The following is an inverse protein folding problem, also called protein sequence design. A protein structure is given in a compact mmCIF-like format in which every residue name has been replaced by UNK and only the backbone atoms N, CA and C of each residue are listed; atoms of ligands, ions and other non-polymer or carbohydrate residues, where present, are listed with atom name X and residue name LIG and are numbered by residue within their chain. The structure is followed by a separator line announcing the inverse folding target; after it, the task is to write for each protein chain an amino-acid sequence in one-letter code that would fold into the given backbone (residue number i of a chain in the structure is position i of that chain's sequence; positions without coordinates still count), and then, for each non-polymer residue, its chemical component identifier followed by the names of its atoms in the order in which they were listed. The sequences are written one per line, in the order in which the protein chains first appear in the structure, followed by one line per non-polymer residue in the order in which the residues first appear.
data_IF_595751389559
#
_entry.id   IF_595751389559
#
_cell.length_a   1.000
_cell.length_b   1.000
_cell.length_c   1.000
_cell.angle_alpha   90.00
_cell.angle_beta   90.00
_cell.angle_gamma   90.00
#
_symmetry.space_group_name_H-M   'P 1'
#
loop_
_entity.id
_entity.type
_entity.pdbx_description
1 polymer ?
#
# COMPACT_ATOMS: atom_id res chain seq x y z
N UNK A 1 11.40 16.22 27.32
CA UNK A 1 10.57 15.71 26.90
C UNK A 1 11.01 14.26 25.93
N UNK A 2 11.06 13.52 26.45
CA UNK A 2 11.44 12.16 25.95
C UNK A 2 10.69 12.20 24.49
N UNK A 3 11.37 11.56 23.75
CA UNK A 3 10.82 10.90 22.55
C UNK A 3 10.46 9.53 22.72
N UNK A 4 9.37 8.98 22.15
CA UNK A 4 8.87 7.94 22.16
C UNK A 4 9.87 6.70 21.19
N UNK A 5 10.94 6.99 20.97
CA UNK A 5 11.74 5.91 20.82
C UNK A 5 12.45 5.94 22.30
N UNK A 6 12.67 6.13 23.32
CA UNK A 6 13.41 6.17 24.44
C UNK A 6 11.99 5.30 25.70
N UNK A 7 11.00 4.96 25.64
CA UNK A 7 10.55 3.75 25.98
C UNK A 7 10.88 2.18 26.45
N UNK A 8 11.20 2.42 26.98
CA UNK A 8 11.48 0.73 27.46
C UNK A 8 10.78 -0.22 27.19
N UNK A 9 11.08 -1.37 26.46
CA UNK A 9 9.79 -2.23 26.24
C UNK A 9 9.11 -2.85 27.01
N UNK A 10 9.68 -3.19 28.57
CA UNK A 10 8.98 -3.58 29.55
C UNK A 10 8.27 -2.60 29.95
N UNK A 11 8.35 -1.18 29.97
CA UNK A 11 7.64 0.11 30.50
C UNK A 11 6.02 -0.20 29.37
N UNK A 12 6.35 -0.47 28.25
CA UNK A 12 5.67 -0.26 26.98
C UNK A 12 4.75 -1.50 27.06
N UNK A 13 5.30 -2.47 27.35
CA UNK A 13 4.31 -3.57 28.11
C UNK A 13 3.62 -3.95 29.10
N UNK A 14 3.79 -3.09 30.27
CA UNK A 14 3.24 -2.72 31.57
C UNK A 14 2.12 -1.72 31.25
N UNK A 15 2.21 -0.66 29.85
CA UNK A 15 1.40 -0.11 29.85
C UNK A 15 0.31 -0.50 28.90
N UNK A 16 0.40 -1.47 27.86
CA UNK A 16 -0.52 -1.80 27.17
C UNK A 16 -1.41 -3.02 28.12
N UNK A 17 -0.50 -3.85 28.72
CA UNK A 17 -1.31 -4.57 29.83
C UNK A 17 -2.30 -4.23 30.71
N UNK A 18 -1.88 -2.94 31.35
CA UNK A 18 -3.00 -1.96 31.99
C UNK A 18 -4.32 -1.52 31.01
N UNK A 19 -4.52 -1.60 29.74
CA UNK A 19 -5.22 -0.82 28.99
C UNK A 19 -6.86 -1.33 29.35
N UNK A 20 -7.78 -1.11 29.23
CA UNK A 20 -8.83 -1.51 28.71
C UNK A 20 -8.99 -2.26 27.37
N UNK A 21 -9.22 -3.74 27.65
CA UNK A 21 -9.19 -4.77 26.21
C UNK A 21 -9.93 -4.21 24.81
N UNK A 22 -10.63 -2.82 25.25
CA UNK A 22 -10.96 -2.53 23.56
C UNK A 22 -10.28 -1.70 23.42
N UNK A 23 -9.46 -1.04 24.11
CA UNK A 23 -8.30 -0.36 23.30
C UNK A 23 -7.38 -1.36 23.17
N UNK A 24 -6.94 -1.90 23.99
CA UNK A 24 -5.87 -3.47 23.49
C UNK A 24 -6.45 -3.28 22.04
N UNK A 25 -7.35 -4.05 21.68
CA UNK A 25 -7.90 -4.57 20.56
C UNK A 25 -7.79 -3.60 19.75
N UNK A 26 -7.86 -1.96 20.01
CA UNK A 26 -8.00 -0.87 18.78
C UNK A 26 -6.70 -0.58 18.11
N UNK A 27 -5.99 -0.89 18.96
CA UNK A 27 -4.40 -0.64 19.28
C UNK A 27 -3.43 -1.86 18.31
N UNK A 28 -3.97 -3.05 18.63
CA UNK A 28 -3.57 -4.45 17.99
C UNK A 28 -4.28 -4.10 16.39
N UNK A 29 -5.58 -3.82 16.30
CA UNK A 29 -5.91 -3.90 14.75
C UNK A 29 -5.39 -2.52 13.98
N UNK A 30 -5.12 -1.25 14.33
CA UNK A 30 -4.44 -0.28 13.69
C UNK A 30 -2.77 -0.70 13.66
N UNK A 31 -2.31 -1.57 14.25
CA UNK A 31 -1.05 -1.90 14.19
C UNK A 31 -0.76 -3.29 13.28
N UNK A 32 -1.94 -3.88 13.34
CA UNK A 32 -1.62 -4.96 12.33
C UNK A 32 -2.55 -5.19 10.99
N UNK A 33 -2.98 -3.81 10.82
CA UNK A 33 -3.78 -3.54 9.66
C UNK A 33 -3.01 -2.88 8.50
N UNK A 34 -2.85 -2.96 7.60
CA UNK A 34 -2.09 -2.00 6.52
C UNK A 34 -2.92 -0.96 5.98
N UNK A 35 -2.09 0.08 6.06
CA UNK A 35 -2.85 1.63 5.14
C UNK A 35 -3.16 0.45 3.56
N UNK A 36 -4.16 1.38 2.94
CA UNK A 36 -4.51 1.39 1.22
C UNK A 36 -2.70 2.20 0.86
N UNK A 37 -2.72 1.42 -0.20
CA UNK A 37 -1.65 1.60 -1.23
C UNK A 37 -1.69 1.01 -2.34
N UNK A 38 -1.49 1.96 -2.90
CA UNK A 38 -0.48 1.34 -4.65
C UNK A 38 1.01 1.32 -4.84
N UNK A 39 1.00 -0.22 -4.98
CA UNK A 39 2.54 -0.67 -5.14
C UNK A 39 3.19 -1.05 -6.50
N UNK A 40 3.75 -0.07 -6.76
CA UNK A 40 5.03 -0.20 -7.98
C UNK A 40 5.63 -0.82 -8.09
N UNK A 41 6.29 -2.29 -8.37
CA UNK A 41 7.36 -3.12 -8.55
C UNK A 41 8.03 -2.66 -9.65
N UNK A 42 8.99 -2.47 -9.94
CA UNK A 42 9.78 -2.39 -11.26
C UNK A 42 11.34 -3.11 -11.75
N UNK A 43 11.54 -3.09 -12.79
CA UNK A 43 13.21 -3.91 -13.08
C UNK A 43 13.80 -2.71 -13.71
N UNK A 44 14.91 -2.50 -13.24
CA UNK A 44 16.01 -1.57 -13.51
C UNK A 44 16.35 -1.43 -15.30
N UNK A 45 15.89 -2.47 -16.08
CA UNK A 45 16.58 -2.87 -16.92
C UNK A 45 15.23 -2.67 -17.93
N UNK A 46 13.91 -2.58 -17.73
CA UNK A 46 12.82 -2.24 -19.03
C UNK A 46 12.39 -1.11 -18.77
N UNK A 47 12.17 -0.14 -20.05
CA UNK A 47 11.86 1.40 -20.54
C UNK A 47 10.28 1.44 -19.89
N UNK A 48 9.82 0.63 -19.43
CA UNK A 48 8.11 0.44 -19.13
C UNK A 48 8.59 0.71 -17.63
N UNK A 49 9.27 -0.34 -17.13
CA UNK A 49 9.62 0.23 -15.71
C UNK A 49 10.20 1.74 -15.12
N UNK A 50 10.71 1.65 -16.27
CA UNK A 50 12.06 3.16 -16.02
C UNK A 50 11.15 4.45 -15.75
N UNK A 51 9.99 4.40 -16.69
CA UNK A 51 8.78 5.06 -17.02
C UNK A 51 8.05 5.49 -15.63
N UNK A 52 7.20 4.45 -15.11
CA UNK A 52 6.72 4.15 -13.82
C UNK A 52 7.47 4.53 -13.08
N UNK A 53 8.72 3.89 -12.71
CA UNK A 53 9.66 4.69 -11.49
C UNK A 53 9.55 5.91 -11.69
N UNK A 54 10.44 6.94 -12.97
CA UNK A 54 10.08 8.17 -12.64
C UNK A 54 9.13 8.75 -12.31
N UNK A 55 7.59 8.21 -12.99
CA UNK A 55 6.31 8.89 -12.83
C UNK A 55 6.05 8.86 -10.99
N UNK A 56 6.41 7.79 -10.49
CA UNK A 56 6.15 7.44 -8.79
C UNK A 56 6.95 8.56 -8.13
N UNK A 57 8.03 8.70 -8.44
CA UNK A 57 9.29 9.70 -7.66
C UNK A 57 8.46 11.08 -7.81
N UNK A 58 8.19 11.32 -9.26
CA UNK A 58 7.64 12.86 -9.24
C UNK A 58 6.33 12.87 -8.89
N UNK A 59 5.68 12.17 -8.54
CA UNK A 59 4.20 12.20 -7.93
C UNK A 59 4.04 12.90 -5.91
N UNK A 60 5.36 11.82 -5.89
CA UNK A 60 5.97 12.37 -4.32
C UNK A 60 4.63 11.60 -3.47
N UNK A 61 3.71 11.01 -3.67
CA UNK A 61 2.50 10.62 -2.87
C UNK A 61 2.56 9.22 -1.85
N UNK A 62 2.23 9.82 -0.79
CA UNK A 62 2.52 8.83 0.45
C UNK A 62 1.86 6.87 0.43
N UNK A 63 0.63 7.35 -0.51
CA UNK A 63 0.21 6.23 -0.58
C UNK A 63 0.56 5.66 -1.97
N UNK A 64 1.15 5.44 -3.02
CA UNK A 64 2.09 4.80 -3.95
C UNK A 64 3.55 4.76 -3.31
N UNK A 65 4.01 3.62 -3.32
CA UNK A 65 4.95 3.10 -2.82
C UNK A 65 6.00 2.38 -4.25
N UNK A 66 6.96 2.22 -4.45
CA UNK A 66 7.97 2.09 -5.41
C UNK A 66 8.84 0.86 -4.28
N UNK A 67 8.96 -0.39 -5.20
CA UNK A 67 9.65 -1.19 -4.62
C UNK A 67 9.85 -1.76 -3.45
N UNK A 68 8.74 -1.05 -2.85
CA UNK A 68 8.38 -1.46 -0.89
C UNK A 68 9.01 -2.77 -0.68
N UNK A 69 9.61 -2.84 0.22
CA UNK A 69 10.08 -4.20 0.65
C UNK A 69 8.84 -4.69 2.05
N UNK A 70 8.37 -5.51 1.78
CA UNK A 70 7.62 -6.09 2.99
C UNK A 70 8.10 -5.79 4.44
N UNK A 71 7.28 -5.48 5.30
CA UNK A 71 8.30 -5.52 6.67
C UNK A 71 8.22 -6.82 7.54
N UNK A 72 9.40 -6.74 8.29
CA UNK A 72 9.96 -8.11 8.27
C UNK A 72 8.61 -8.11 9.57
N UNK A 73 7.94 -8.97 9.37
CA UNK A 73 7.08 -9.95 10.59
C UNK A 73 7.25 -10.95 10.84
N UNK A 74 8.33 -11.46 11.11
CA UNK A 74 8.79 -12.93 11.53
C UNK A 74 8.75 -12.75 13.30
N UNK A 75 9.12 -11.78 14.04
CA UNK A 75 8.70 -11.51 15.16
C UNK A 75 7.36 -11.24 15.61
N UNK A 76 6.22 -11.39 14.86
CA UNK A 76 5.04 -11.49 15.23
C UNK A 76 4.34 -12.62 15.81
N UNK A 77 3.29 -12.67 16.01
CA UNK A 77 2.07 -14.14 16.18
C UNK A 77 2.21 -14.16 14.60
N UNK A 78 1.69 -15.70 14.59
CA UNK A 78 0.92 -16.12 13.32
C UNK A 78 -0.26 -15.30 13.27
N UNK A 79 -1.14 -15.27 14.29
CA UNK A 79 -2.56 -14.65 13.60
C UNK A 79 -2.52 -12.90 13.10
N UNK A 80 -1.53 -12.59 13.69
CA UNK A 80 -1.26 -11.17 13.94
C UNK A 80 -0.55 -11.17 11.84
N UNK A 81 0.18 -11.78 11.99
CA UNK A 81 1.03 -12.06 10.63
C UNK A 81 -0.27 -12.12 9.20
N UNK A 82 -0.99 -13.27 9.84
CA UNK A 82 -2.18 -13.47 8.71
C UNK A 82 -3.50 -12.39 8.67
N UNK A 83 -3.55 -11.37 10.09
CA UNK A 83 -4.30 -10.31 9.99
C UNK A 83 -4.07 -8.91 8.89
N UNK A 84 -2.14 -8.88 8.89
CA UNK A 84 -1.82 -8.16 8.03
C UNK A 84 -1.39 -8.54 6.76
N UNK A 85 -1.14 -9.49 6.37
CA UNK A 85 -1.58 -9.66 5.03
C UNK A 85 -2.44 -10.06 4.81
N UNK A 86 -3.66 -10.39 5.21
CA UNK A 86 -5.59 -10.28 4.48
C UNK A 86 -5.56 -8.71 4.17
N UNK A 87 -5.24 -7.79 5.40
CA UNK A 87 -5.01 -5.83 4.98
C UNK A 87 -4.53 -5.32 4.27
N UNK A 88 -3.19 -6.23 3.46
CA UNK A 88 -2.23 -5.22 3.14
C UNK A 88 -2.59 -6.23 1.24
N UNK A 89 -2.84 -7.25 1.46
CA UNK A 89 -3.17 -8.40 0.31
C UNK A 89 -4.78 -8.24 -0.25
N UNK A 90 -5.18 -8.50 0.65
CA UNK A 90 -6.81 -8.66 0.64
C UNK A 90 -7.78 -7.60 0.52
N UNK A 91 -7.11 -5.88 0.58
CA UNK A 91 -8.19 -5.22 0.73
C UNK A 91 -8.34 -4.97 -0.87
N UNK A 92 -9.87 -4.21 -1.36
CA UNK A 92 -9.72 -4.64 -2.92
C UNK A 92 -9.12 -2.76 -3.01
N UNK A 93 -8.80 -2.07 -2.30
CA UNK A 93 -8.51 -0.90 -2.68
C UNK A 93 -6.88 -0.71 -2.74
N UNK A 94 -6.19 -1.53 -2.66
CA UNK A 94 -4.75 -1.85 -2.41
C UNK A 94 -4.59 -2.23 -4.18
N UNK A 95 -3.90 -1.55 -4.92
CA UNK A 95 -3.32 -1.85 -6.22
C UNK A 95 -2.11 -2.24 -6.27
N UNK A 96 -1.61 -3.53 -7.37
CA UNK A 96 -0.38 -4.05 -7.24
C UNK A 96 -0.51 -3.61 -9.07
N UNK A 97 1.23 -2.97 -9.46
CA UNK A 97 1.54 -2.61 -10.38
C UNK A 97 2.89 -3.99 -10.52
N UNK A 98 3.03 -4.85 -11.35
CA UNK A 98 4.06 -5.74 -11.86
C UNK A 98 4.70 -5.61 -13.06
N UNK A 99 5.85 -5.71 -12.89
CA UNK A 99 6.30 -6.48 -14.49
C UNK A 99 5.89 -7.83 -14.44
N UNK A 100 6.22 -8.08 -15.79
CA UNK A 100 6.31 -9.85 -16.24
C UNK A 100 6.86 -10.46 -15.27
N UNK A 101 6.46 -11.89 -14.98
CA UNK A 101 6.91 -12.72 -13.39
C UNK A 101 8.80 -13.01 -13.88
N UNK A 102 9.30 -13.06 -15.01
CA UNK A 102 10.39 -13.41 -15.28
C UNK A 102 11.13 -12.31 -14.28
N UNK A 103 10.76 -11.36 -14.29
CA UNK A 103 11.54 -10.44 -13.76
C UNK A 103 12.49 -10.26 -12.63
N UNK A 104 13.88 -9.99 -12.15
CA UNK A 104 14.35 -9.86 -11.69
C UNK A 104 13.58 -9.17 -10.26
N UNK A 105 12.71 -7.88 -10.31
CA UNK A 105 11.84 -6.86 -9.68
C UNK A 105 10.69 -8.22 -8.82
N UNK A 106 10.28 -9.17 -9.78
CA UNK A 106 9.41 -9.66 -8.89
C UNK A 106 10.14 -10.96 -7.99
N UNK A 107 11.71 -11.13 -8.19
CA UNK A 107 12.18 -12.27 -7.43
C UNK A 107 12.88 -11.59 -6.23
N UNK A 108 12.63 -10.09 -6.45
CA UNK A 108 12.84 -9.41 -4.87
C UNK A 108 12.16 -8.72 -4.44
N UNK A 109 10.44 -8.94 -4.90
CA UNK A 109 9.18 -8.79 -4.28
C UNK A 109 9.44 -10.08 -3.28
N UNK A 110 9.26 -9.78 -1.98
CA UNK A 110 9.19 -10.86 -0.76
C UNK A 110 7.18 -11.52 -0.72
N UNK A 111 6.82 -11.25 -2.14
CA UNK A 111 5.29 -12.08 -2.56
C UNK A 111 5.28 -13.36 -2.46
N UNK A 112 5.40 -14.21 -1.67
CA UNK A 112 5.41 -15.42 -1.53
C UNK A 112 3.66 -16.07 -2.83
N UNK A 113 3.74 -17.17 -3.03
CA UNK A 113 2.56 -17.46 -4.10
C UNK A 113 1.24 -17.68 -3.18
N UNK A 114 1.23 -17.33 -1.69
CA UNK A 114 0.43 -17.29 -0.68
C UNK A 114 -0.11 -15.99 -0.69
N UNK A 115 0.45 -15.39 -0.66
CA UNK A 115 -0.30 -13.56 -1.18
C UNK A 115 -0.64 -13.54 -2.33
N UNK A 116 -0.42 -13.98 -3.73
CA UNK A 116 -1.08 -13.71 -4.61
C UNK A 116 -2.20 -14.31 -4.89
N UNK A 117 -2.91 -15.23 -3.66
CA UNK A 117 -4.25 -16.15 -3.43
C UNK A 117 -5.17 -14.44 -3.07
N UNK A 118 -4.58 -13.75 -1.68
CA UNK A 118 -5.12 -12.63 -1.74
C UNK A 118 -5.12 -11.65 -2.34
N UNK A 119 -4.47 -11.32 -3.29
CA UNK A 119 -4.32 -10.47 -4.34
C UNK A 119 -5.87 -10.11 -5.33
N UNK A 120 -6.86 -9.77 -5.06
CA UNK A 120 -8.08 -9.27 -6.49
C UNK A 120 -7.25 -8.78 -7.46
N UNK A 121 -6.13 -8.04 -7.74
CA UNK A 121 -5.95 -7.84 -9.25
C UNK A 121 -4.24 -7.91 -9.16
N UNK A 122 -3.57 -7.37 -10.06
CA UNK A 122 -2.44 -7.08 -10.48
C UNK A 122 -2.21 -6.60 -11.91
N UNK A 123 -1.78 -5.48 -12.16
CA UNK A 123 -1.89 -4.80 -13.63
C UNK A 123 -0.34 -5.04 -14.19
N UNK A 124 -0.19 -5.51 -15.06
CA UNK A 124 1.07 -6.34 -16.03
C UNK A 124 0.93 -5.35 -16.98
N UNK A 125 1.89 -4.13 -17.23
CA UNK A 125 2.02 -3.07 -17.51
C UNK A 125 2.61 -3.43 -18.82
N UNK A 126 2.33 -3.32 -20.54
CA UNK A 126 3.15 -3.71 -21.80
C UNK A 126 3.21 -2.51 -22.33
N UNK A 127 4.22 -2.65 -23.71
CA UNK A 127 4.62 -2.09 -23.88
C UNK A 127 3.64 -1.24 -25.41
N UNK A 128 3.36 -2.28 -25.69
CA UNK A 128 2.35 -2.26 -27.25
C UNK A 128 1.10 -2.82 -26.92
N UNK A 129 -0.16 -2.97 -27.62
CA UNK A 129 -1.27 -3.71 -27.93
C UNK A 129 -1.14 -4.76 -28.38
N UNK A 130 -0.03 -5.13 -29.54
CA UNK A 130 0.18 -6.39 -30.06
C UNK A 130 0.81 -7.36 -28.93
N UNK A 131 1.60 -6.87 -27.54
CA UNK A 131 2.26 -8.07 -26.79
C UNK A 131 0.99 -7.91 -26.14
N UNK A 132 -0.13 -7.15 -25.44
CA UNK A 132 -0.96 -7.23 -24.28
C UNK A 132 -1.44 -8.38 -25.24
N UNK A 133 -2.51 -8.14 -26.35
CA UNK A 133 -3.34 -9.59 -27.01
C UNK A 133 -1.94 -10.61 -26.94
N UNK A 134 -1.23 -11.14 -27.37
CA UNK A 134 0.08 -12.06 -27.39
C UNK A 134 0.17 -12.67 -26.04
N UNK A 135 0.18 -11.65 -25.01
CA UNK A 135 -0.18 -12.39 -23.53
C UNK A 135 -1.37 -13.16 -23.40
N UNK A 136 -2.05 -12.05 -23.56
CA UNK A 136 -3.77 -12.24 -23.23
C UNK A 136 -3.93 -13.79 -23.69
N UNK A 137 -3.62 -13.99 -25.27
CA UNK A 137 -4.10 -15.25 -25.92
C UNK A 137 -3.21 -16.63 -24.98
N UNK A 138 -1.97 -16.56 -24.66
CA UNK A 138 -0.88 -17.33 -24.39
C UNK A 138 -0.96 -17.42 -22.59
N UNK A 139 -2.03 -16.92 -22.22
CA UNK A 139 -2.51 -16.86 -20.71
C UNK A 139 -1.99 -18.43 -20.02
N UNK A 140 -3.26 -18.84 -20.66
CA UNK A 140 -3.02 -20.45 -20.41
C UNK A 140 -2.28 -21.16 -20.50
N UNK A 141 -1.29 -20.86 -21.79
CA UNK A 141 0.44 -21.53 -21.86
C UNK A 141 1.60 -21.00 -21.57
N UNK A 142 1.80 -19.94 -20.71
CA UNK A 142 3.15 -19.36 -20.54
C UNK A 142 3.15 -19.81 -19.09
N UNK A 143 4.09 -20.12 -18.61
CA UNK A 143 4.20 -19.94 -17.46
C UNK A 143 4.68 -18.55 -17.06
N UNK A 144 4.66 -17.78 -17.81
CA UNK A 144 5.38 -16.49 -17.35
C UNK A 144 4.46 -15.39 -16.09
N UNK A 145 3.20 -16.05 -16.23
CA UNK A 145 2.21 -15.80 -15.16
C UNK A 145 1.74 -16.84 -14.55
N UNK A 146 2.39 -17.80 -14.20
CA UNK A 146 1.83 -18.83 -13.76
C UNK A 146 1.73 -18.53 -11.82
N UNK A 147 2.50 -17.99 -11.15
CA UNK A 147 1.92 -17.59 -9.77
C UNK A 147 0.75 -16.60 -9.91
N UNK A 148 0.44 -15.64 -10.45
CA UNK A 148 -0.43 -14.78 -10.22
C UNK A 148 -1.51 -15.01 -11.68
N UNK A 149 -1.78 -15.76 -12.01
CA UNK A 149 -2.49 -15.65 -13.13
C UNK A 149 -4.03 -15.79 -13.66
N UNK A 150 -4.41 -16.07 -12.45
CA UNK A 150 -5.78 -15.69 -12.11
C UNK A 150 -6.45 -14.25 -11.50
N UNK A 151 -5.48 -13.61 -11.17
CA UNK A 151 -4.96 -12.18 -10.91
C UNK A 151 -4.69 -11.43 -11.52
N UNK A 152 -3.61 -11.31 -12.78
CA UNK A 152 -3.11 -10.91 -13.79
C UNK A 152 -4.13 -10.46 -15.00
N UNK A 153 -3.83 -8.93 -14.94
CA UNK A 153 -4.57 -7.86 -15.65
C UNK A 153 -3.53 -7.44 -16.54
N UNK A 154 -3.49 -7.80 -17.88
CA UNK A 154 -2.87 -6.94 -18.99
C UNK A 154 -2.96 -5.73 -19.52
N UNK A 155 -2.37 -4.76 -19.04
CA UNK A 155 -2.83 -3.39 -19.31
C UNK A 155 -1.67 -2.83 -20.19
N UNK A 156 -1.77 -1.63 -21.04
CA UNK A 156 -1.19 -1.05 -21.84
C UNK A 156 0.20 -0.24 -20.32
N UNK A 157 1.08 0.95 -21.20
CA UNK A 157 2.00 1.58 -19.78
C UNK A 157 1.01 2.87 -19.53
N UNK A 158 0.21 3.23 -20.46
CA UNK A 158 -0.59 4.58 -20.78
C UNK A 158 -1.62 4.26 -19.64
N UNK A 159 -2.62 3.05 -19.87
CA UNK A 159 -3.46 2.22 -18.50
C UNK A 159 -2.72 2.66 -17.00
N UNK A 160 -1.50 2.18 -17.01
CA UNK A 160 -0.91 1.96 -15.79
C UNK A 160 -0.49 3.70 -15.36
N UNK A 161 0.05 4.42 -16.16
CA UNK A 161 0.13 5.73 -15.86
C UNK A 161 -0.92 6.40 -15.17
N UNK A 162 -1.91 6.09 -15.99
CA UNK A 162 -2.89 6.42 -15.78
C UNK A 162 -3.70 6.06 -14.48
N UNK A 163 -3.76 5.21 -14.15
CA UNK A 163 -3.99 4.52 -12.60
C UNK A 163 -3.44 5.16 -11.88
N UNK A 164 -2.07 5.24 -11.67
CA UNK A 164 -1.29 5.85 -10.90
C UNK A 164 -1.42 7.38 -11.06
N UNK A 165 -2.03 8.38 -11.76
CA UNK A 165 -2.24 9.60 -11.61
C UNK A 165 -3.57 9.43 -11.13
N UNK A 166 -4.45 8.82 -11.00
CA UNK A 166 -5.56 9.31 -10.56
C UNK A 166 -5.75 8.65 -9.25
N UNK A 167 -5.07 7.61 -8.68
CA UNK A 167 -4.75 7.51 -7.43
C UNK A 167 -4.23 8.21 -6.80
N UNK A 168 -3.33 9.25 -7.14
CA UNK A 168 -2.54 10.23 -6.30
C UNK A 168 -3.46 11.84 -6.45
N UNK A 169 -4.17 11.82 -7.53
CA UNK A 169 -5.03 13.09 -7.78
C UNK A 169 -6.50 12.24 -6.35
N UNK A 170 -6.69 10.98 -5.96
CA UNK A 170 -7.97 11.01 -5.03
C UNK A 170 -7.18 11.19 -3.40
N UNK A 171 -6.13 10.62 -3.27
CA UNK A 171 -5.50 11.28 -2.14
C UNK A 171 -4.87 12.67 -1.79
N UNK A 172 -4.91 13.68 -2.94
CA UNK A 172 -4.54 15.02 -2.75
C UNK A 172 -5.82 15.69 -2.22
N UNK A 173 -6.88 14.80 -3.29
CA UNK A 173 -8.38 16.05 -2.85
C UNK A 173 -8.40 15.31 -1.02
N UNK A 174 -8.34 14.31 -0.80
CA UNK A 174 -8.78 13.83 0.86
C UNK A 174 -7.81 14.76 1.56
N UNK A 175 -6.72 15.27 1.24
CA UNK A 175 -5.75 15.79 2.35
C UNK A 175 -6.12 17.54 2.34
N UNK A 176 -6.87 18.05 1.52
CA UNK A 176 -7.25 19.71 1.17
C UNK A 176 -8.67 19.10 2.07
N UNK A 177 -9.65 18.33 1.91
CA UNK A 177 -10.78 18.10 2.90
C UNK A 177 -10.48 18.49 4.52
N UNK A 178 -9.58 17.82 4.89
CA UNK A 178 -8.93 16.92 6.00
C UNK A 178 -8.35 18.18 6.87
N UNK A 179 -7.86 19.22 5.85
CA UNK A 179 -6.84 20.21 6.29
C UNK A 179 -8.38 21.79 6.81
N UNK A 180 -9.46 21.67 6.22
CA UNK A 180 -10.49 22.07 5.90
C UNK A 180 -11.24 22.21 7.31
N UNK A 181 -11.22 20.88 7.77
CA UNK A 181 -12.38 20.25 8.52
C UNK A 181 -11.09 21.37 10.12
N UNK A 182 -10.23 20.86 9.93
CA UNK A 182 -9.37 21.22 11.23
C UNK A 182 -8.78 22.64 11.19
N UNK A 183 -9.18 23.51 10.49
CA UNK A 183 -9.49 25.08 10.43
C UNK A 183 -10.71 25.81 10.81
N UNK A 184 -11.50 24.70 11.17
CA UNK A 184 -13.42 25.42 11.36
C UNK A 184 -13.37 25.61 12.87
N UNK A 185 -12.70 25.31 14.19
CA UNK A 185 -13.56 24.56 15.07
C UNK A 185 -12.31 25.58 16.53
N UNK A 186 -12.55 26.68 16.62
CA UNK A 186 -11.99 27.18 17.97
C UNK A 186 -12.42 28.71 17.86
N UNK A 187 -14.09 28.89 17.75
CA UNK A 187 -14.44 30.44 18.10
C UNK A 187 -14.38 30.86 19.63
N UNK A 188 -12.81 31.65 20.26
CA UNK A 188 -13.06 31.43 21.54
C UNK A 188 -14.05 32.60 21.91
N UNK A 189 -15.11 32.00 22.78
CA UNK A 189 -16.04 32.57 23.40
C UNK A 189 -15.43 33.41 24.81
N UNK A 190 -15.35 34.66 24.35
CA UNK A 190 -14.83 35.73 25.47
C UNK A 190 -15.92 36.29 26.18
N UNK A 191 -16.09 35.43 27.17
CA UNK A 191 -17.44 35.93 28.15
C UNK A 191 -16.47 37.38 28.94
N UNK A 192 -17.33 38.60 28.87
CA UNK A 192 -16.90 39.63 29.47
C UNK A 192 -17.93 39.62 30.88
N UNK A 193 -16.97 39.51 31.69
CA UNK A 193 -17.18 39.71 33.24
C UNK A 193 -17.52 40.89 33.55
N UNK A 194 -18.78 41.37 34.04
CA UNK A 194 -19.53 42.55 34.23
C UNK A 194 -19.18 42.54 35.89
N UNK A 195 -18.15 42.73 36.34
CA UNK A 195 -18.45 43.45 37.68
C UNK A 195 -18.47 44.39 38.64
N UNK A 196 -19.86 44.43 38.97
CA UNK A 196 -20.73 45.83 39.73
C UNK A 196 -20.55 45.39 41.37
#
# INVERSE_FOLDING_TARGET
MDTIGDIDSLTLRDLLESLPQELYDYIYKFTFTAGRKLHVYTDKKAQIDITLAKLVLKLECPTITLNERFPHLLHVNQASRKLFATSYFGTSDSIFITPAAKSAAIRRSTISPEHFDLIQKIHVPVASPELQLFIQQRMGEDDILAPYREQAVICLLEDAVQLIEAHAKLHKKSDVGQRAIDSSGVEEIENEDDGT
#
